data_IF_683515991277
#
_entry.id   IF_683515991277
#
_cell.length_a   1.000
_cell.length_b   1.000
_cell.length_c   1.000
_cell.angle_alpha   90.00
_cell.angle_beta   90.00
_cell.angle_gamma   90.00
#
_symmetry.space_group_name_H-M   'P 1'
#
loop_
_entity.id
_entity.type
_entity.pdbx_description
1 polymer ?
#
# COMPACT_ATOMS: atom_id res chain seq x y z
N UNK A 1 -6.72 22.61 2.35
CA UNK A 1 -7.01 21.34 1.01
C UNK A 1 -8.27 20.34 1.06
N UNK A 2 -9.34 20.71 -0.06
CA UNK A 2 -10.85 19.79 0.53
C UNK A 2 -10.22 18.42 0.24
N UNK A 3 -10.54 17.61 1.55
CA UNK A 3 -11.20 16.31 1.32
C UNK A 3 -11.85 15.91 0.30
N UNK A 4 -12.16 15.19 -0.86
CA UNK A 4 -12.90 14.37 -1.61
C UNK A 4 -13.32 13.30 -0.87
N UNK A 5 -14.80 12.68 -0.71
CA UNK A 5 -14.79 11.68 -0.15
C UNK A 5 -15.12 10.70 -0.88
N UNK A 6 -14.86 9.61 -0.78
CA UNK A 6 -14.82 8.26 -1.28
C UNK A 6 -16.32 8.21 -1.77
N UNK A 7 -16.09 7.50 -3.22
CA UNK A 7 -17.35 7.49 -4.37
C UNK A 7 -18.32 6.75 -3.08
N UNK A 8 -18.12 6.19 -2.51
CA UNK A 8 -19.26 5.74 -1.56
C UNK A 8 -20.54 6.90 -0.70
N UNK A 9 -19.49 8.12 -0.44
CA UNK A 9 -20.21 8.93 0.56
C UNK A 9 -20.87 9.81 -0.62
N UNK A 10 -21.24 10.14 -1.69
CA UNK A 10 -21.77 10.76 -2.77
C UNK A 10 -23.17 9.96 -3.28
N UNK A 11 -23.48 8.56 -3.05
CA UNK A 11 -24.56 7.63 -2.93
C UNK A 11 -25.57 8.32 -2.32
N UNK A 12 -25.64 8.97 -1.33
CA UNK A 12 -26.32 9.20 -0.12
C UNK A 12 -27.12 11.08 0.07
N UNK A 13 -26.31 11.76 -0.79
CA UNK A 13 -26.55 13.00 -0.89
C UNK A 13 -27.69 13.90 -1.70
N UNK A 14 -28.64 13.92 -1.34
CA UNK A 14 -29.77 14.02 -2.07
C UNK A 14 -29.81 15.85 -2.22
N UNK A 15 -28.35 16.32 -2.70
CA UNK A 15 -28.41 17.58 -3.82
C UNK A 15 -28.15 17.46 -5.21
N UNK A 16 -29.32 18.34 -5.75
CA UNK A 16 -29.57 18.20 -7.49
C UNK A 16 -28.38 18.93 -7.48
N UNK A 17 -27.40 18.30 -7.62
CA UNK A 17 -25.77 18.72 -8.05
C UNK A 17 -24.96 17.98 -8.78
N UNK A 18 -24.34 18.09 -9.81
CA UNK A 18 -23.64 16.84 -10.99
C UNK A 18 -23.18 16.12 -9.73
N UNK A 19 -23.38 14.71 -9.77
CA UNK A 19 -22.31 14.09 -9.20
C UNK A 19 -21.18 13.11 -9.71
N UNK A 20 -20.79 13.49 -9.54
CA UNK A 20 -18.96 13.38 -10.15
C UNK A 20 -18.73 12.12 -9.51
N UNK A 21 -18.67 11.11 -10.39
CA UNK A 21 -18.38 9.24 -10.31
C UNK A 21 -17.19 9.23 -10.69
N UNK A 22 -16.19 8.82 -10.01
CA UNK A 22 -14.64 8.32 -10.70
C UNK A 22 -14.21 6.92 -10.07
N UNK A 23 -13.69 6.23 -11.01
CA UNK A 23 -12.92 5.10 -11.00
C UNK A 23 -11.55 4.98 -11.27
N UNK A 24 -10.89 6.04 -10.24
CA UNK A 24 -9.35 5.96 -10.74
C UNK A 24 -9.03 4.96 -9.71
N UNK A 25 -9.00 3.73 -9.87
CA UNK A 25 -8.08 2.43 -9.12
C UNK A 25 -6.77 2.52 -9.63
N UNK A 26 -5.78 1.72 -8.82
CA UNK A 26 -4.70 1.44 -9.44
C UNK A 26 -4.36 0.32 -8.49
N UNK A 27 -3.74 -0.85 -9.00
CA UNK A 27 -2.73 -1.47 -8.14
C UNK A 27 -1.30 -1.26 -8.43
N UNK A 28 -0.88 -0.59 -7.02
CA UNK A 28 0.59 0.22 -7.24
C UNK A 28 1.35 -1.27 -6.46
N UNK A 29 2.14 -1.33 -7.04
CA UNK A 29 3.49 -2.07 -6.29
C UNK A 29 4.99 -1.54 -6.14
N UNK A 30 5.23 -1.58 -4.98
CA UNK A 30 7.33 -0.81 -4.81
C UNK A 30 7.41 -1.60 -3.51
N UNK A 31 8.91 -1.44 -3.82
CA UNK A 31 9.83 -2.77 -3.24
C UNK A 31 10.58 -1.98 -2.32
N UNK A 32 11.53 -2.38 -1.34
CA UNK A 32 12.47 -1.80 -0.79
C UNK A 32 13.84 -1.56 -1.18
N UNK A 33 14.77 -0.89 -1.02
CA UNK A 33 16.00 -0.56 -1.75
C UNK A 33 16.63 -1.83 -2.02
N UNK A 34 17.09 -2.28 -3.18
CA UNK A 34 18.30 -3.36 -3.33
C UNK A 34 16.88 -4.81 -3.27
N UNK A 35 15.85 -4.63 -3.16
CA UNK A 35 14.57 -5.63 -3.38
C UNK A 35 14.65 -6.65 -2.51
N UNK A 36 15.05 -6.32 -1.44
CA UNK A 36 16.11 -7.38 0.21
C UNK A 36 14.23 -7.41 0.47
N UNK A 37 14.69 -8.54 1.34
CA UNK A 37 13.56 -9.62 2.26
C UNK A 37 13.88 -8.64 3.41
N UNK A 38 12.85 -7.52 3.58
CA UNK A 38 13.39 -6.49 5.11
C UNK A 38 11.84 -6.30 5.55
N UNK A 39 11.08 -6.72 4.67
CA UNK A 39 9.10 -6.15 5.44
C UNK A 39 9.28 -7.61 6.42
N UNK A 40 9.49 -7.25 7.73
CA UNK A 40 9.30 -8.07 8.56
C UNK A 40 8.71 -7.73 9.92
N UNK A 41 7.86 -8.60 10.65
CA UNK A 41 7.58 -8.65 12.10
C UNK A 41 7.32 -7.06 12.06
N UNK A 42 7.87 -6.34 13.36
CA UNK A 42 6.83 -5.05 13.90
C UNK A 42 7.23 -4.33 12.41
N UNK A 43 8.23 -4.17 11.59
CA UNK A 43 8.18 -3.46 10.88
C UNK A 43 7.47 -3.29 9.82
N UNK A 44 6.81 -4.44 9.24
CA UNK A 44 5.81 -4.58 8.76
C UNK A 44 4.75 -3.89 9.00
N UNK A 45 4.45 -4.47 10.12
CA UNK A 45 3.12 -3.75 10.92
C UNK A 45 3.34 -2.07 11.24
N UNK A 46 4.47 -1.47 11.02
CA UNK A 46 4.46 -0.25 11.23
C UNK A 46 4.56 0.59 9.87
N UNK A 47 4.98 0.03 9.01
CA UNK A 47 4.91 0.55 7.77
C UNK A 47 3.66 0.48 7.01
N UNK A 48 2.38 -0.38 7.73
CA UNK A 48 0.99 -0.82 7.40
C UNK A 48 0.15 0.60 8.00
N UNK A 49 0.57 0.59 9.19
CA UNK A 49 0.38 2.01 9.80
C UNK A 49 0.59 2.91 9.24
N UNK A 50 1.67 3.72 8.65
CA UNK A 50 2.03 4.65 8.15
C UNK A 50 1.08 4.39 6.70
N UNK A 51 1.70 4.00 5.88
CA UNK A 51 0.85 3.73 4.43
C UNK A 51 -0.32 3.96 4.99
N UNK A 52 -1.33 3.56 5.66
CA UNK A 52 -2.01 3.65 6.34
C UNK A 52 -2.90 5.23 6.42
N UNK A 53 -2.60 5.96 7.27
CA UNK A 53 -1.72 7.54 7.67
C UNK A 53 -1.73 8.16 6.46
N UNK A 54 -0.84 7.99 5.81
CA UNK A 54 -0.60 8.78 4.33
C UNK A 54 -2.24 8.65 3.60
N UNK A 55 -2.21 7.46 3.43
CA UNK A 55 -3.40 7.61 2.27
C UNK A 55 -4.58 8.32 2.73
N UNK A 56 -4.69 8.17 4.34
CA UNK A 56 -6.14 8.97 4.92
C UNK A 56 -5.21 10.77 4.87
N UNK A 57 -4.85 10.68 5.16
CA UNK A 57 -4.17 12.10 4.68
C UNK A 57 -4.74 12.61 3.18
N UNK A 58 -4.43 12.24 2.40
CA UNK A 58 -4.24 12.22 1.00
C UNK A 58 -5.87 12.58 0.39
N UNK A 59 -6.38 12.00 1.41
CA UNK A 59 -8.09 11.05 1.13
C UNK A 59 -8.20 10.17 0.19
N UNK A 60 -7.01 9.45 0.38
CA UNK A 60 -7.18 7.94 -1.14
C UNK A 60 -7.13 6.92 -0.03
N UNK A 61 -8.65 6.08 -0.71
CA UNK A 61 -9.17 4.78 -0.19
C UNK A 61 -8.05 3.59 -0.21
N UNK A 62 -7.87 2.65 0.61
CA UNK A 62 -7.28 1.35 0.11
C UNK A 62 -8.28 0.45 0.42
N UNK A 63 -8.34 0.22 -0.87
CA UNK A 63 -9.66 -0.82 -1.00
C UNK A 63 -9.06 -2.65 -0.69
N UNK A 64 -7.75 -2.55 -0.97
CA UNK A 64 -6.94 -3.58 -0.64
C UNK A 64 -5.49 -3.59 -0.72
N UNK A 65 -4.64 -4.06 0.51
CA UNK A 65 -3.40 -4.38 0.30
C UNK A 65 -2.87 -5.43 1.38
N UNK A 66 -1.50 -5.56 0.74
CA UNK A 66 -0.44 -7.04 1.44
C UNK A 66 0.59 -6.24 1.13
N UNK A 67 1.63 -6.48 2.21
CA UNK A 67 2.93 -6.61 2.54
C UNK A 67 3.61 -7.54 2.47
N UNK A 68 4.38 -8.27 1.61
CA UNK A 68 5.24 -9.03 1.42
C UNK A 68 6.62 -8.67 1.96
N UNK A 69 7.43 -9.76 2.58
CA UNK A 69 8.76 -9.60 2.67
C UNK A 69 9.49 -8.48 2.16
N UNK A 70 9.68 -8.50 0.80
CA UNK A 70 9.92 -8.07 -0.44
C UNK A 70 9.62 -7.37 -1.65
N UNK A 71 7.65 -7.11 -0.83
CA UNK A 71 7.21 -5.99 -1.89
C UNK A 71 5.89 -5.19 -0.54
N UNK A 72 5.60 -4.33 -1.30
CA UNK A 72 4.14 -4.04 -0.83
C UNK A 72 3.17 -3.51 -2.26
N UNK A 73 2.04 -4.07 -2.15
CA UNK A 73 1.05 -4.35 -2.98
C UNK A 73 0.11 -3.29 -2.27
N UNK A 74 -0.47 -2.59 -2.80
CA UNK A 74 -2.25 -2.42 -3.10
C UNK A 74 -2.62 -1.62 -4.00
N UNK A 75 -3.84 -1.74 -3.50
CA UNK A 75 -5.48 -1.36 -4.33
C UNK A 75 -6.10 -0.15 -3.66
N UNK A 76 -5.48 0.98 -4.71
CA UNK A 76 -6.20 2.37 -3.97
C UNK A 76 -6.89 2.99 -5.29
N UNK A 77 -8.05 3.88 -4.57
CA UNK A 77 -8.68 4.61 -5.06
C UNK A 77 -8.34 6.07 -4.87
N UNK A 78 -7.53 6.65 -6.13
CA UNK A 78 -7.29 7.94 -6.03
C UNK A 78 -8.45 9.54 -6.14
N UNK A 79 -8.17 10.11 -6.06
CA UNK A 79 -9.55 11.21 -6.35
C UNK A 79 -8.73 11.71 -7.24
N UNK A 80 -9.70 12.25 -8.30
CA UNK A 80 -8.93 12.63 -9.68
C UNK A 80 -8.14 14.18 -10.09
N UNK A 81 -8.49 14.92 -8.49
CA UNK A 81 -7.29 16.22 -8.49
C UNK A 81 -6.02 15.78 -8.24
N UNK A 82 -5.75 14.40 -7.62
CA UNK A 82 -4.36 13.86 -6.93
C UNK A 82 -3.93 13.63 -8.45
N UNK A 83 -2.79 13.68 -9.13
CA UNK A 83 -2.33 12.47 -10.07
C UNK A 83 -1.14 11.38 -9.32
N UNK A 84 -1.41 10.70 -9.96
CA UNK A 84 -0.59 9.08 -9.51
C UNK A 84 0.70 9.08 -9.11
N UNK A 85 1.61 9.63 -10.05
CA UNK A 85 2.80 10.04 -9.73
C UNK A 85 3.54 10.91 -8.72
N UNK A 86 2.10 12.23 -8.27
CA UNK A 86 2.31 13.13 -7.57
C UNK A 86 2.21 11.84 -5.86
N UNK A 87 1.32 11.12 -5.55
CA UNK A 87 0.75 10.49 -4.80
C UNK A 87 1.76 9.58 -4.48
N UNK A 88 2.42 8.67 -5.62
CA UNK A 88 3.27 7.61 -5.01
C UNK A 88 4.51 8.24 -4.48
N UNK A 89 5.05 9.43 -5.26
CA UNK A 89 6.18 10.24 -4.12
C UNK A 89 6.20 10.64 -3.24
N UNK A 90 4.84 11.24 -2.91
CA UNK A 90 4.35 11.60 -1.87
C UNK A 90 4.51 10.53 -0.80
N UNK A 91 3.18 9.24 -0.98
CA UNK A 91 3.43 7.57 -0.51
C UNK A 91 5.29 7.64 0.52
N UNK A 92 6.17 6.73 -1.06
CA UNK A 92 7.40 6.48 -0.87
C UNK A 92 8.18 7.47 0.02
N UNK A 93 7.97 9.00 -0.21
CA UNK A 93 9.28 9.82 0.57
C UNK A 93 8.66 9.98 1.94
N UNK A 94 7.57 10.22 2.16
CA UNK A 94 7.08 10.35 3.42
C UNK A 94 7.07 9.07 4.59
N UNK A 95 6.80 7.74 3.95
CA UNK A 95 6.90 6.94 4.53
C UNK A 95 8.75 6.28 5.02
N UNK A 96 9.22 6.61 3.82
CA UNK A 96 10.74 6.34 3.86
C UNK A 96 11.07 6.94 5.25
N UNK A 97 10.70 8.50 5.50
CA UNK A 97 10.98 9.51 6.48
C UNK A 97 10.54 8.92 7.80
N UNK A 98 9.04 8.09 8.18
CA UNK A 98 8.60 7.86 9.29
C UNK A 98 9.21 6.74 9.47
N UNK A 99 9.77 5.24 8.40
CA UNK A 99 10.02 4.51 8.78
C UNK A 99 11.32 4.43 9.27
N UNK A 100 12.45 5.63 9.02
CA UNK A 100 13.37 5.92 9.75
C UNK A 100 13.68 6.41 11.14
N UNK A 101 12.67 7.40 11.18
CA UNK A 101 12.28 7.58 12.40
C UNK A 101 12.16 7.17 13.55
N UNK A 102 11.00 5.61 13.50
CA UNK A 102 11.12 4.55 13.84
C UNK A 102 11.70 3.57 14.10
N UNK A 103 12.53 3.49 13.40
CA UNK A 103 14.01 2.25 13.34
C UNK A 103 14.78 3.00 12.43
N UNK A 104 15.51 3.90 13.60
CA UNK A 104 17.37 4.32 13.35
C UNK A 104 17.85 3.49 12.74
N UNK A 105 18.16 2.27 13.05
CA UNK A 105 18.60 1.14 12.99
C UNK A 105 19.34 1.31 10.92
N UNK A 106 18.05 1.33 10.25
CA UNK A 106 17.61 1.38 9.21
C UNK A 106 17.94 2.54 8.35
N UNK A 107 18.14 3.45 8.82
CA UNK A 107 19.00 4.62 8.32
C UNK A 107 20.02 4.22 7.54
N UNK A 108 21.30 3.62 8.61
CA UNK A 108 22.38 3.61 8.71
C UNK A 108 22.56 2.35 7.10
N UNK A 109 21.41 1.02 7.26
CA UNK A 109 21.75 0.33 6.13
C UNK A 109 21.37 0.58 4.99
N UNK A 110 20.61 2.15 4.69
CA UNK A 110 19.98 2.38 3.35
C UNK A 110 20.57 4.07 3.20
N UNK A 111 21.49 4.50 3.99
CA UNK A 111 22.45 5.19 3.41
C UNK A 111 21.70 6.48 3.55
N UNK A 112 20.88 6.88 4.89
CA UNK A 112 20.32 7.53 5.31
C UNK A 112 19.20 8.89 4.01
N UNK A 113 19.31 7.82 3.27
CA UNK A 113 18.37 8.82 1.96
C UNK A 113 16.62 7.99 1.57
N UNK A 114 17.07 6.46 0.89
CA UNK A 114 15.60 6.16 0.62
C UNK A 114 15.38 4.75 1.20
N UNK A 115 13.99 4.06 1.53
CA UNK A 115 14.07 3.14 1.79
C UNK A 115 13.70 2.20 0.98
N UNK A 116 12.68 2.96 -0.24
CA UNK A 116 12.12 2.43 -1.19
C UNK A 116 12.78 2.16 -2.68
N UNK A 117 12.77 1.47 -3.39
CA UNK A 117 13.73 1.65 -4.92
C UNK A 117 13.00 2.55 -5.21
N UNK A 118 13.47 3.08 -6.77
CA UNK A 118 12.87 4.42 -7.16
C UNK A 118 11.74 4.06 -8.18
N UNK A 119 11.89 2.93 -8.74
CA UNK A 119 10.40 2.59 -9.47
C UNK A 119 9.39 1.78 -8.84
N UNK A 120 8.22 1.75 -9.27
CA UNK A 120 7.17 1.35 -9.06
C UNK A 120 6.68 0.79 -10.15
N UNK A 121 5.52 0.00 -9.64
CA UNK A 121 4.80 -0.66 -10.80
C UNK A 121 3.38 -0.11 -10.38
N UNK A 122 2.70 0.24 -11.61
CA UNK A 122 1.19 0.41 -11.82
C UNK A 122 0.41 -0.06 -12.99
N UNK A 123 -0.82 -0.47 -12.36
CA UNK A 123 -1.86 -0.78 -13.14
C UNK A 123 -3.46 -0.23 -13.10
N UNK A 124 -3.78 -0.09 -13.99
CA UNK A 124 -5.15 0.38 -13.77
C UNK A 124 -6.02 -0.81 -13.58
N UNK A 125 -7.19 -0.94 -12.80
CA UNK A 125 -8.09 -1.64 -12.06
C UNK A 125 -9.21 -1.79 -13.22
N UNK A 126 -9.29 -2.70 -14.46
CA UNK A 126 -10.17 -3.10 -15.59
C UNK A 126 -10.55 -4.92 -15.92
N UNK A 127 -9.01 -5.09 -15.66
CA UNK A 127 -9.70 -6.76 -16.39
C UNK A 127 -8.72 -7.94 -15.74
N UNK A 128 -7.54 -7.53 -14.85
CA UNK A 128 -7.13 -8.63 -13.95
C UNK A 128 -7.09 -8.53 -12.44
N UNK A 129 -8.06 -8.16 -11.89
CA UNK A 129 -8.32 -7.89 -10.28
C UNK A 129 -7.84 -9.25 -10.11
N UNK A 130 -8.66 -10.66 -10.50
CA UNK A 130 -8.41 -11.65 -10.05
C UNK A 130 -6.84 -12.61 -10.22
N UNK A 131 -6.43 -11.86 -11.48
CA UNK A 131 -5.06 -12.22 -11.43
C UNK A 131 -4.17 -11.81 -11.18
N UNK A 132 -4.17 -10.70 -10.29
CA UNK A 132 -3.22 -10.18 -9.21
C UNK A 132 -3.56 -10.33 -8.03
N UNK A 133 -4.87 -10.13 -7.57
CA UNK A 133 -5.51 -11.47 -6.50
C UNK A 133 -4.55 -12.64 -6.09
N UNK A 134 -4.61 -13.49 -7.30
CA UNK A 134 -3.95 -15.06 -7.81
C UNK A 134 -2.26 -14.71 -7.11
N UNK A 135 -1.62 -13.92 -7.95
CA UNK A 135 -0.11 -13.43 -7.73
C UNK A 135 0.16 -13.33 -6.75
N UNK A 136 -0.56 -12.73 -5.62
CA UNK A 136 -0.27 -12.16 -4.30
C UNK A 136 -0.45 -13.26 -3.60
N UNK A 137 -1.32 -14.15 -3.49
CA UNK A 137 -1.80 -15.08 -2.84
C UNK A 137 -0.82 -16.18 -3.08
N UNK A 138 -0.34 -16.81 -4.28
CA UNK A 138 0.72 -17.50 -5.29
C UNK A 138 2.18 -17.01 -4.09
N UNK A 139 2.19 -16.03 -4.14
CA UNK A 139 3.66 -15.52 -3.62
C UNK A 139 3.49 -15.53 -2.01
N UNK A 140 2.49 -15.40 -1.29
CA UNK A 140 2.34 -15.67 0.28
C UNK A 140 2.46 -17.10 0.04
N UNK A 141 1.59 -17.29 -0.54
CA UNK A 141 1.98 -19.24 -0.07
C UNK A 141 3.65 -19.66 -0.52
N UNK A 142 4.12 -19.47 -1.46
CA UNK A 142 5.48 -19.66 -1.44
C UNK A 142 6.51 -19.26 -0.26
N UNK A 143 6.00 -18.27 -0.05
CA UNK A 143 6.93 -17.62 1.28
C UNK A 143 6.80 -18.32 2.63
N UNK A 144 5.26 -18.59 2.70
CA UNK A 144 4.71 -19.55 3.80
C UNK A 144 5.83 -21.18 3.50
N UNK A 145 5.48 -21.63 2.20
CA UNK A 145 6.15 -23.08 1.97
C UNK A 145 7.58 -23.38 2.37
N UNK A 146 8.07 -22.08 1.78
CA UNK A 146 10.09 -21.99 1.99
C UNK A 146 10.23 -21.63 3.98
N UNK A 147 9.32 -21.27 4.96
CA UNK A 147 9.77 -21.06 5.77
C UNK A 147 10.10 -19.90 6.30
N UNK A 148 9.82 -18.65 5.59
CA UNK A 148 10.27 -17.38 5.57
C UNK A 148 9.52 -16.50 6.36
N UNK A 149 8.11 -16.75 6.33
CA UNK A 149 7.43 -15.95 7.07
C UNK A 149 7.29 -17.01 8.70
N UNK A 150 6.85 -16.16 9.70
CA UNK A 150 6.59 -16.52 11.36
C UNK A 150 5.08 -16.08 11.01
N UNK A 151 4.42 -16.82 12.03
CA UNK A 151 2.89 -16.85 12.31
C UNK A 151 2.58 -14.98 12.64
N UNK A 152 3.56 -14.11 13.24
CA UNK A 152 2.92 -13.00 13.11
C UNK A 152 3.11 -12.05 11.90
N UNK A 153 4.24 -12.54 10.75
CA UNK A 153 4.32 -11.90 9.83
C UNK A 153 2.43 -12.82 8.66
N UNK A 154 2.00 -13.35 9.17
CA UNK A 154 0.61 -13.64 8.83
C UNK A 154 -0.36 -13.12 8.69
N UNK A 155 -0.37 -12.10 9.83
CA UNK A 155 -1.22 -10.99 10.37
C UNK A 155 -0.96 -9.61 8.75
N UNK A 156 -2.13 -9.36 8.20
CA UNK A 156 -2.59 -8.19 7.47
C UNK A 156 -1.72 -6.64 8.30
N UNK A 157 -0.54 -6.57 8.28
CA UNK A 157 -0.77 -5.22 8.80
C UNK A 157 -1.69 -3.91 8.66
N UNK A 158 -2.56 -4.36 7.38
CA UNK A 158 -3.74 -3.03 7.45
C UNK A 158 -5.05 -3.40 8.17
N UNK A 159 -5.56 -4.27 7.92
CA UNK A 159 -6.55 -4.80 8.37
C UNK A 159 -6.41 -5.42 10.32
N UNK A 160 -4.98 -5.73 10.41
CA UNK A 160 -5.11 -6.25 11.56
C UNK A 160 -5.34 -7.77 11.88
N UNK A 161 -5.76 -8.38 10.90
CA UNK A 161 -6.60 -9.68 10.73
C UNK A 161 -5.83 -10.65 10.29
N UNK A 162 -5.80 -11.93 10.42
CA UNK A 162 -4.81 -13.43 10.11
C UNK A 162 -5.29 -13.06 8.25
N UNK A 163 -3.96 -13.32 7.33
CA UNK A 163 -4.60 -13.50 6.10
C UNK A 163 -4.98 -14.49 5.78
N UNK A 164 -6.15 -14.50 4.99
CA UNK A 164 -6.88 -15.41 4.45
C UNK A 164 -6.82 -16.54 3.83
N UNK A 165 -5.85 -17.77 4.09
CA UNK A 165 -5.67 -18.58 3.49
C UNK A 165 -6.74 -19.06 2.64
N UNK A 166 -6.74 -19.21 1.41
CA UNK A 166 -8.55 -19.90 0.50
C UNK A 166 -7.34 -20.90 -0.23
#
# INVERSE_FOLDING_TARGET
MRQYPSASVYKNSSIGSVISKWRCKYHIVFAPQCRRKAIYEKLKADIGVILRKLCEYKGVAILEANACPDHIYMLVSIPPKISLASFVGYLKGKSSLMIFDKHANLKYKYGNRHFWCKGYYVDTVGRNKEIIAKYIREQLQESIIAGQLSLKELMDPFTGEPVKQS
#
